data_IF_284328270321
#
_entry.id   IF_284328270321
#
_cell.length_a   1.000
_cell.length_b   1.000
_cell.length_c   1.000
_cell.angle_alpha   90.00
_cell.angle_beta   90.00
_cell.angle_gamma   90.00
#
_symmetry.space_group_name_H-M   'P 1'
#
loop_
_entity.id
_entity.type
_entity.pdbx_description
1 polymer ?
#
# COMPACT_ATOMS: atom_id res chain seq x y z
N UNK A 1 -30.37 8.80 -3.23
CA UNK A 1 -30.16 8.68 -1.09
C UNK A 1 -30.27 9.22 -0.06
N UNK A 2 -31.76 8.54 0.12
CA UNK A 2 -32.35 9.66 1.31
C UNK A 2 -31.32 10.23 2.55
N UNK A 3 -31.90 11.03 3.23
CA UNK A 3 -31.49 12.03 3.96
C UNK A 3 -30.45 10.60 5.29
N UNK A 4 -31.55 9.87 5.59
CA UNK A 4 -32.02 8.63 7.04
C UNK A 4 -30.31 7.89 6.76
N UNK A 5 -29.96 7.55 4.96
CA UNK A 5 -28.99 6.42 4.28
C UNK A 5 -27.78 7.22 5.02
N UNK A 6 -27.73 9.19 4.92
CA UNK A 6 -26.54 9.67 4.66
C UNK A 6 -25.97 9.92 6.17
N UNK A 7 -27.39 10.15 7.36
CA UNK A 7 -26.95 10.25 8.66
C UNK A 7 -26.85 8.75 9.51
N UNK A 8 -26.90 7.35 8.57
CA UNK A 8 -26.40 6.30 9.12
C UNK A 8 -24.85 6.27 8.88
N UNK A 9 -24.42 6.51 7.92
CA UNK A 9 -23.16 6.41 7.19
C UNK A 9 -22.03 7.54 7.85
N UNK A 10 -22.63 8.47 8.07
CA UNK A 10 -21.91 9.54 8.86
C UNK A 10 -21.93 9.08 10.51
N UNK A 11 -22.56 8.29 10.78
CA UNK A 11 -22.71 7.28 12.61
C UNK A 11 -21.65 6.41 12.03
N UNK A 12 -21.86 6.00 11.22
CA UNK A 12 -20.46 4.52 11.41
C UNK A 12 -19.03 4.88 10.69
N UNK A 13 -19.37 6.80 10.21
CA UNK A 13 -17.83 7.13 9.63
C UNK A 13 -17.11 7.60 10.99
N UNK A 14 -17.50 7.54 12.00
CA UNK A 14 -17.01 8.08 13.60
C UNK A 14 -16.55 6.99 14.05
N UNK A 15 -16.67 6.19 13.96
CA UNK A 15 -15.65 4.51 14.03
C UNK A 15 -14.62 4.71 13.01
N UNK A 16 -13.41 6.01 13.06
CA UNK A 16 -12.54 5.65 11.97
C UNK A 16 -12.00 4.36 11.50
N UNK A 17 -11.80 3.03 12.65
CA UNK A 17 -11.44 1.90 12.01
C UNK A 17 -12.29 0.62 11.25
N UNK A 18 -13.48 1.44 11.84
CA UNK A 18 -14.73 1.05 11.68
C UNK A 18 -15.03 1.24 9.88
N UNK A 19 -14.68 2.39 9.44
CA UNK A 19 -14.36 3.07 8.16
C UNK A 19 -13.53 2.22 7.59
N UNK A 20 -12.31 2.35 7.71
CA UNK A 20 -11.26 1.61 7.05
C UNK A 20 -11.20 0.21 6.80
N UNK A 21 -11.63 -0.23 7.63
CA UNK A 21 -12.23 -1.72 7.28
C UNK A 21 -13.20 -1.78 6.43
N UNK A 22 -14.08 -1.05 6.29
CA UNK A 22 -15.19 -1.43 5.09
C UNK A 22 -14.48 -0.78 3.55
N UNK A 23 -13.91 0.12 3.99
CA UNK A 23 -13.49 1.27 2.43
C UNK A 23 -12.79 -0.84 1.77
N UNK A 24 -11.39 -1.57 2.75
CA UNK A 24 -10.54 -1.86 2.24
C UNK A 24 -11.52 -3.41 1.51
N UNK A 25 -12.60 -3.73 2.28
CA UNK A 25 -13.80 -4.74 1.99
C UNK A 25 -14.56 -4.59 0.88
N UNK A 26 -15.10 -2.93 0.32
CA UNK A 26 -15.99 -2.85 -0.55
C UNK A 26 -15.14 -2.51 -2.23
N UNK A 27 -14.12 -2.03 -1.98
CA UNK A 27 -13.18 -2.01 -3.06
C UNK A 27 -12.78 -3.06 -4.24
N UNK A 28 -12.66 -4.18 -3.08
CA UNK A 28 -12.47 -5.59 -4.38
C UNK A 28 -13.80 -5.96 -4.57
N UNK A 29 -14.75 -5.93 -3.82
CA UNK A 29 -16.27 -5.99 -4.74
C UNK A 29 -16.74 -5.19 -5.81
N UNK A 30 -16.50 -4.05 -5.82
CA UNK A 30 -16.76 -3.08 -6.61
C UNK A 30 -16.09 -3.56 -7.99
N UNK A 31 -14.52 -3.82 -7.87
CA UNK A 31 -13.74 -4.27 -9.09
C UNK A 31 -14.52 -5.23 -9.65
N UNK A 32 -14.91 -6.60 -8.76
CA UNK A 32 -16.02 -7.58 -8.75
C UNK A 32 -16.86 -7.39 -10.09
N UNK A 33 -18.23 -6.30 -9.46
CA UNK A 33 -19.31 -5.40 -9.63
C UNK A 33 -18.89 -5.14 -11.53
N UNK A 34 -17.86 -4.35 -11.27
CA UNK A 34 -17.58 -4.08 -12.93
C UNK A 34 -17.51 -5.02 -13.75
N UNK A 35 -16.27 -5.88 -13.68
CA UNK A 35 -16.88 -7.61 -14.14
C UNK A 35 -17.86 -8.35 -14.00
N UNK A 36 -19.15 -7.85 -13.93
CA UNK A 36 -20.51 -8.33 -13.74
C UNK A 36 -20.91 -9.49 -13.11
N UNK A 37 -19.87 -9.27 -11.83
CA UNK A 37 -20.63 -10.39 -10.69
C UNK A 37 -21.15 -9.76 -9.92
N UNK A 38 -22.50 -10.77 -9.45
CA UNK A 38 -23.44 -10.58 -8.47
C UNK A 38 -22.94 -10.52 -6.73
N UNK A 39 -23.20 -9.70 -5.62
CA UNK A 39 -22.45 -9.87 -4.39
C UNK A 39 -22.52 -11.14 -4.16
N UNK A 40 -23.75 -11.84 -4.40
CA UNK A 40 -24.27 -13.22 -3.46
C UNK A 40 -23.29 -13.96 -4.43
N UNK A 41 -22.34 -13.91 -5.40
CA UNK A 41 -21.63 -14.89 -5.98
C UNK A 41 -19.83 -14.58 -5.66
N UNK A 42 -19.77 -13.68 -5.31
CA UNK A 42 -18.51 -12.54 -4.35
C UNK A 42 -17.68 -13.75 -3.39
N UNK A 43 -16.47 -14.07 -3.98
CA UNK A 43 -15.79 -14.97 -2.38
C UNK A 43 -14.26 -14.50 -2.55
N UNK A 44 -14.34 -14.42 -1.72
CA UNK A 44 -12.47 -14.06 -0.85
C UNK A 44 -12.34 -14.94 0.07
N UNK A 45 -11.32 -15.27 -0.16
CA UNK A 45 -9.77 -16.00 0.89
C UNK A 45 -9.14 -15.53 1.56
N UNK A 46 -8.38 -15.79 2.24
CA UNK A 46 -6.85 -15.35 2.86
C UNK A 46 -5.80 -16.48 2.77
N UNK A 47 -4.59 -15.69 2.09
CA UNK A 47 -3.44 -17.12 2.58
C UNK A 47 -3.12 -17.17 4.14
N UNK A 48 -2.59 -18.25 4.28
CA UNK A 48 -2.12 -18.84 5.95
C UNK A 48 -1.54 -17.63 6.93
N UNK A 49 -0.46 -16.48 5.77
CA UNK A 49 -0.48 -15.60 6.58
C UNK A 49 -1.33 -14.05 6.55
N UNK A 50 -2.26 -14.86 6.24
CA UNK A 50 -3.86 -13.59 6.64
C UNK A 50 -3.63 -12.51 5.04
N UNK A 51 -3.14 -12.86 3.93
CA UNK A 51 -3.20 -12.02 2.55
C UNK A 51 -4.51 -12.16 2.00
N UNK A 52 -5.30 -11.09 1.75
CA UNK A 52 -6.26 -11.44 1.47
C UNK A 52 -6.39 -11.36 -0.13
N UNK A 53 -7.50 -12.26 -0.92
CA UNK A 53 -7.35 -12.78 -2.45
C UNK A 53 -8.83 -12.84 -2.59
N UNK A 54 -9.17 -12.61 -4.17
CA UNK A 54 -10.45 -13.04 -4.93
C UNK A 54 -10.36 -14.59 -4.75
N UNK A 55 -11.78 -14.99 -4.47
CA UNK A 55 -11.45 -16.46 -4.72
C UNK A 55 -13.25 -16.88 -5.65
N UNK A 56 -13.78 -15.55 -6.23
CA UNK A 56 -15.10 -15.69 -6.81
C UNK A 56 -14.36 -17.05 -8.57
N UNK A 57 -15.53 -17.92 -8.25
CA UNK A 57 -15.17 -18.66 -9.58
C UNK A 57 -15.84 -18.02 -10.57
N UNK A 58 -14.98 -18.26 -11.42
CA UNK A 58 -14.97 -17.71 -12.91
C UNK A 58 -14.72 -16.52 -13.51
N UNK A 59 -13.50 -15.90 -12.48
CA UNK A 59 -13.22 -14.42 -12.79
C UNK A 59 -11.99 -14.92 -13.85
N UNK A 60 -12.07 -14.64 -14.74
CA UNK A 60 -10.98 -14.71 -15.50
C UNK A 60 -10.81 -13.25 -16.42
N UNK A 61 -9.98 -12.62 -16.32
CA UNK A 61 -8.66 -12.73 -16.12
C UNK A 61 -8.60 -12.49 -14.18
N UNK A 62 -7.39 -12.89 -13.93
CA UNK A 62 -7.81 -12.97 -11.91
C UNK A 62 -7.63 -11.36 -12.00
N UNK A 63 -7.85 -10.85 -10.80
CA UNK A 63 -7.41 -9.48 -9.80
C UNK A 63 -6.39 -9.87 -8.65
N UNK A 64 -5.45 -9.35 -8.79
CA UNK A 64 -4.85 -8.96 -7.71
C UNK A 64 -4.83 -7.78 -6.75
N UNK A 65 -4.50 -7.53 -5.23
CA UNK A 65 -4.83 -6.82 -4.85
C UNK A 65 -4.10 -6.89 -2.88
N UNK A 66 -4.00 -5.36 -2.70
CA UNK A 66 -3.41 -4.99 -1.41
C UNK A 66 -3.94 -3.48 -1.04
N UNK A 67 -4.27 -4.09 0.53
CA UNK A 67 -4.68 -2.67 1.08
C UNK A 67 -4.23 -2.51 2.23
N UNK A 68 -3.60 -0.99 2.34
CA UNK A 68 -3.24 -0.53 2.97
C UNK A 68 -3.96 1.27 3.75
N UNK A 69 -3.69 1.46 4.43
CA UNK A 69 -4.35 2.96 5.21
C UNK A 69 -3.18 3.14 6.19
N UNK A 70 -3.18 4.48 6.65
CA UNK A 70 -3.04 5.47 7.61
C UNK A 70 -3.10 6.79 7.89
N UNK A 71 -3.44 6.95 9.37
CA UNK A 71 -4.46 8.23 9.32
C UNK A 71 -5.17 8.19 8.30
N UNK A 72 -5.80 9.64 8.05
CA UNK A 72 -6.83 10.42 7.02
C UNK A 72 -6.61 9.51 5.85
N UNK A 73 -5.67 8.48 5.46
CA UNK A 73 -5.47 7.87 4.35
C UNK A 73 -6.10 6.43 4.13
N UNK A 74 -6.44 5.57 2.86
CA UNK A 74 -6.60 3.88 2.42
C UNK A 74 -5.82 3.99 0.92
N UNK A 75 -5.20 3.34 0.89
CA UNK A 75 -4.73 2.83 -0.45
C UNK A 75 -4.88 1.48 -1.00
N UNK A 76 -5.30 1.76 -1.85
CA UNK A 76 -5.30 0.08 -2.15
C UNK A 76 -4.38 0.01 -3.73
N UNK A 77 -3.78 -1.06 -4.04
CA UNK A 77 -3.37 -1.17 -5.09
C UNK A 77 -3.97 -2.23 -5.94
N UNK A 78 -4.00 -2.58 -7.11
CA UNK A 78 -4.81 -3.86 -7.85
C UNK A 78 -4.06 -3.73 -8.99
N UNK A 79 -4.22 -5.38 -9.48
CA UNK A 79 -3.91 -5.26 -11.16
C UNK A 79 -4.90 -6.21 -11.91
N UNK A 80 -5.09 -6.05 -12.76
CA UNK A 80 -5.86 -7.00 -13.98
C UNK A 80 -5.51 -7.28 -14.75
N UNK A 81 -5.93 -8.20 -15.57
CA UNK A 81 -5.56 -8.67 -16.73
C UNK A 81 -4.48 -9.92 -17.27
N UNK A 82 -4.30 -9.87 -18.34
CA UNK A 82 -3.66 -11.28 -18.86
C UNK A 82 -2.27 -10.64 -18.68
N UNK A 83 -1.56 -10.07 -18.07
CA UNK A 83 0.13 -9.62 -17.65
C UNK A 83 0.25 -9.64 -16.46
N UNK A 84 -0.63 -10.02 -15.60
CA UNK A 84 -0.69 -10.36 -14.15
C UNK A 84 0.12 -11.97 -14.18
N UNK A 85 1.23 -11.72 -13.31
CA UNK A 85 2.66 -13.17 -13.00
C UNK A 85 1.78 -14.03 -12.27
N UNK A 86 1.74 -15.33 -12.90
CA UNK A 86 0.51 -16.54 -12.63
C UNK A 86 1.15 -17.44 -11.44
N UNK A 87 0.85 -16.45 -10.15
CA UNK A 87 1.38 -17.01 -9.01
C UNK A 87 0.07 -16.49 -8.18
N UNK A 88 -1.20 -17.62 -7.98
CA UNK A 88 -2.24 -17.77 -7.43
C UNK A 88 -2.08 -18.19 -6.40
N UNK A 89 -2.73 -18.01 -5.38
CA UNK A 89 -4.31 -17.49 -5.46
C UNK A 89 -3.92 -15.69 -4.93
N UNK A 90 -3.27 -15.28 -4.41
CA UNK A 90 -2.79 -13.98 -3.82
C UNK A 90 -2.18 -13.07 -4.79
N UNK A 91 -1.76 -14.07 -5.26
CA UNK A 91 -0.23 -12.72 -6.59
C UNK A 91 0.25 -12.03 -6.03
N UNK A 92 1.46 -11.39 -6.13
CA UNK A 92 2.43 -11.00 -5.92
C UNK A 92 2.33 -9.12 -5.98
N UNK A 93 1.35 -8.52 -5.47
CA UNK A 93 1.09 -6.80 -5.08
C UNK A 93 0.77 -7.08 -3.93
N UNK A 94 1.54 -5.61 -3.66
CA UNK A 94 1.33 -4.87 -2.02
C UNK A 94 1.64 -3.14 -2.30
N UNK A 95 0.99 -2.87 -1.27
CA UNK A 95 1.13 -1.34 -1.13
C UNK A 95 0.91 -0.41 0.53
N UNK A 96 2.01 -0.13 0.28
CA UNK A 96 2.04 0.89 1.49
C UNK A 96 2.58 2.37 1.73
N UNK A 97 1.34 2.98 2.89
CA UNK A 97 1.31 4.74 2.87
C UNK A 97 1.47 4.57 4.11
N UNK A 98 2.59 6.34 4.46
CA UNK A 98 2.09 6.51 6.11
C UNK A 98 2.28 8.27 5.82
N UNK A 99 1.77 8.82 6.92
CA UNK A 99 2.09 10.16 6.92
C UNK A 99 3.15 10.92 7.34
N UNK A 100 3.53 11.72 6.80
CA UNK A 100 5.01 12.25 7.07
C UNK A 100 4.41 13.01 8.55
N UNK A 101 4.73 12.53 10.04
CA UNK A 101 4.63 13.10 10.88
C UNK A 101 5.50 12.60 11.59
N UNK A 102 6.26 13.05 12.37
CA UNK A 102 6.73 12.64 13.40
C UNK A 102 6.36 12.69 14.90
N UNK A 103 6.54 11.61 15.71
CA UNK A 103 5.46 11.88 17.17
C UNK A 103 6.17 12.77 17.77
N UNK A 104 5.20 12.74 18.07
CA UNK A 104 5.42 14.17 19.60
C UNK A 104 6.32 14.03 20.86
N UNK A 105 7.05 15.25 20.88
CA UNK A 105 7.74 14.95 21.59
C UNK A 105 9.21 14.26 21.33
N UNK A 106 9.67 13.56 20.25
CA UNK A 106 10.50 12.92 19.71
C UNK A 106 11.69 13.66 19.03
N UNK A 107 12.50 13.86 18.58
CA UNK A 107 13.14 14.01 17.67
C UNK A 107 13.81 12.63 16.86
N UNK A 108 14.03 13.19 15.91
CA UNK A 108 13.95 12.88 14.44
C UNK A 108 15.13 11.39 15.05
N UNK A 109 16.35 11.41 14.94
CA UNK A 109 17.29 11.24 15.76
C UNK A 109 16.78 9.38 16.31
N UNK A 110 16.25 10.27 17.66
CA UNK A 110 15.85 9.12 18.89
C UNK A 110 14.85 8.37 17.80
N UNK A 111 13.79 8.54 17.16
CA UNK A 111 12.86 7.88 16.32
C UNK A 111 13.54 7.00 15.48
N UNK A 112 14.47 7.08 14.70
CA UNK A 112 15.44 6.83 14.05
C UNK A 112 15.80 5.26 14.74
N UNK A 113 16.40 5.98 15.89
CA UNK A 113 17.43 4.67 16.99
C UNK A 113 16.40 3.93 17.37
N UNK A 114 14.29 4.05 17.43
CA UNK A 114 13.30 2.98 17.87
C UNK A 114 13.48 1.70 16.50
N UNK A 115 13.99 2.03 15.36
CA UNK A 115 13.66 1.43 14.42
C UNK A 115 15.03 0.81 13.87
N UNK A 116 16.37 0.65 14.49
CA UNK A 116 17.35 0.93 14.46
C UNK A 116 17.52 -1.06 13.65
N UNK A 117 16.52 -1.78 14.51
CA UNK A 117 17.39 -3.05 14.16
C UNK A 117 16.37 -3.22 12.83
N UNK A 118 15.14 -2.75 12.19
CA UNK A 118 14.72 -2.55 10.86
C UNK A 118 15.45 -1.66 9.73
N UNK A 119 16.31 -1.47 10.14
CA UNK A 119 17.56 -0.75 9.26
C UNK A 119 18.52 -1.42 9.06
N UNK A 120 19.18 -1.07 7.28
CA UNK A 120 20.75 -1.57 7.14
C UNK A 120 21.47 -0.89 7.58
N UNK A 121 22.59 -0.53 7.50
CA UNK A 121 24.28 0.30 7.79
C UNK A 121 23.62 1.58 6.42
N UNK A 122 23.42 1.00 5.45
CA UNK A 122 23.32 2.27 4.68
C UNK A 122 22.35 3.16 4.97
N UNK A 123 20.79 2.96 5.53
CA UNK A 123 19.90 3.49 5.13
C UNK A 123 19.89 3.87 6.51
N UNK A 124 20.65 3.85 7.31
CA UNK A 124 20.85 4.74 8.69
C UNK A 124 22.05 5.35 8.79
N UNK A 125 22.89 5.20 7.49
CA UNK A 125 23.69 6.74 6.98
C UNK A 125 22.38 7.96 6.21
N UNK A 126 21.98 7.01 5.44
CA UNK A 126 21.04 8.01 4.58
C UNK A 126 20.40 9.02 5.46
N UNK A 127 19.33 8.25 6.89
CA UNK A 127 19.06 9.04 7.89
C UNK A 127 19.67 10.12 8.88
N UNK A 128 20.83 9.73 8.85
CA UNK A 128 21.60 10.40 9.91
C UNK A 128 22.97 10.81 9.73
N UNK A 129 22.83 11.87 8.53
CA UNK A 129 24.00 11.93 7.74
C UNK A 129 24.73 13.15 8.38
N UNK A 130 25.88 13.20 7.96
CA UNK A 130 26.36 14.40 8.74
C UNK A 130 26.81 15.13 7.47
N UNK A 131 26.48 16.44 7.32
CA UNK A 131 25.60 17.79 7.73
C UNK A 131 24.11 16.96 8.17
N UNK A 132 23.39 17.43 9.51
CA UNK A 132 21.70 16.93 9.08
C UNK A 132 21.45 16.92 8.02
N UNK A 133 20.44 16.62 7.53
CA UNK A 133 19.05 16.74 6.65
C UNK A 133 18.43 17.89 7.21
N UNK A 134 17.51 18.91 6.62
CA UNK A 134 16.27 18.98 7.08
C UNK A 134 15.33 17.88 7.54
N UNK A 135 14.41 18.08 8.52
CA UNK A 135 13.84 17.43 8.92
C UNK A 135 12.59 16.57 8.29
N UNK A 136 11.90 17.28 7.50
CA UNK A 136 11.20 16.88 6.68
C UNK A 136 11.44 16.23 5.77
N UNK A 137 12.53 16.29 4.75
CA UNK A 137 13.11 15.20 4.10
C UNK A 137 14.06 14.32 4.96
N UNK A 138 14.46 14.04 5.74
CA UNK A 138 15.30 12.78 6.54
C UNK A 138 13.76 12.34 6.85
N UNK A 139 12.16 12.85 7.54
CA UNK A 139 11.28 11.91 7.47
C UNK A 139 10.61 11.73 6.44
N UNK A 140 10.55 12.37 5.01
CA UNK A 140 9.96 11.53 3.91
C UNK A 140 11.18 10.21 3.91
N UNK A 141 12.21 10.29 3.80
CA UNK A 141 13.34 9.03 3.57
C UNK A 141 13.27 8.10 4.35
N UNK A 142 13.08 8.00 5.81
CA UNK A 142 12.15 7.30 6.67
C UNK A 142 11.34 6.61 6.25
N UNK A 143 10.23 6.82 6.04
CA UNK A 143 8.97 6.89 5.73
C UNK A 143 9.01 6.09 4.13
N UNK A 144 9.67 6.75 3.14
CA UNK A 144 10.11 5.84 1.92
C UNK A 144 10.55 4.47 2.11
N UNK A 145 11.52 4.52 3.11
CA UNK A 145 12.19 3.12 3.15
C UNK A 145 11.21 2.03 3.91
N UNK A 146 10.73 2.87 5.37
CA UNK A 146 9.89 2.03 5.45
C UNK A 146 8.40 1.31 4.50
N UNK A 147 7.84 2.20 3.81
CA UNK A 147 6.46 1.84 3.13
C UNK A 147 7.19 1.31 1.67
N UNK A 148 8.35 1.07 1.25
CA UNK A 148 8.91 0.07 0.12
C UNK A 148 8.64 -1.51 1.13
N UNK A 149 9.81 -1.32 2.43
CA UNK A 149 9.86 -2.61 3.08
C UNK A 149 8.53 -2.93 3.52
N UNK A 150 7.59 -2.66 4.02
CA UNK A 150 6.05 -2.73 4.28
C UNK A 150 5.62 -3.54 2.53
N UNK A 151 5.77 -2.77 1.67
CA UNK A 151 4.82 -2.94 0.46
C UNK A 151 5.67 -4.37 -0.17
N UNK A 152 6.72 -4.20 -0.13
CA UNK A 152 6.97 -5.57 -0.17
C UNK A 152 6.83 -6.72 0.54
N UNK A 153 6.98 -6.81 1.64
CA UNK A 153 6.20 -7.93 2.60
C UNK A 153 5.02 -7.83 2.35
N UNK A 154 4.09 -6.91 2.24
CA UNK A 154 3.22 -7.47 1.70
C UNK A 154 2.49 -8.00 0.62
N UNK A 155 3.24 -7.63 -0.15
CA UNK A 155 3.30 -8.29 -1.93
C UNK A 155 3.69 -9.47 -1.67
N UNK A 156 4.69 -10.38 -1.08
CA UNK A 156 4.76 -11.39 -0.57
C UNK A 156 4.22 -12.44 0.10
N UNK A 157 2.81 -11.69 0.99
CA UNK A 157 1.88 -12.31 2.17
C UNK A 157 2.96 -13.14 3.45
N UNK A 158 4.02 -12.40 3.67
CA UNK A 158 4.79 -12.97 4.77
C UNK A 158 4.84 -12.64 6.00
N UNK A 159 4.01 -11.24 6.25
CA UNK A 159 3.11 -10.89 7.31
C UNK A 159 4.43 -10.48 8.68
N UNK A 160 3.69 -10.43 9.47
CA UNK A 160 4.93 -10.44 10.50
C UNK A 160 5.74 -11.31 10.81
N UNK A 161 7.11 -10.82 10.55
CA UNK A 161 8.53 -11.94 11.22
C UNK A 161 9.55 -11.95 9.87
N UNK A 162 9.29 -11.26 8.82
CA UNK A 162 10.26 -10.77 7.63
C UNK A 162 10.97 -9.83 8.39
N UNK A 163 11.97 -10.19 8.10
CA UNK A 163 13.66 -9.58 8.38
C UNK A 163 14.04 -8.21 7.40
N UNK A 164 13.30 -7.26 7.85
CA UNK A 164 13.71 -5.99 6.93
C UNK A 164 14.99 -5.28 6.72
N UNK A 165 15.93 -5.93 7.47
CA UNK A 165 17.46 -6.16 6.83
C UNK A 165 17.79 -6.76 5.80
N UNK A 166 16.91 -7.21 5.44
CA UNK A 166 17.39 -8.19 4.04
C UNK A 166 16.41 -6.97 3.20
N UNK A 167 15.86 -5.93 3.28
CA UNK A 167 15.63 -4.64 2.47
C UNK A 167 16.38 -3.66 2.11
N UNK A 168 17.57 -3.04 1.32
CA UNK A 168 17.55 -1.81 1.57
C UNK A 168 17.32 -1.53 0.36
N UNK A 169 16.76 0.48 0.37
CA UNK A 169 16.55 1.49 -0.26
C UNK A 169 17.57 2.39 -0.26
N UNK A 170 17.79 2.71 -0.97
CA UNK A 170 18.64 3.84 -1.10
C UNK A 170 18.00 4.92 -2.39
N UNK A 171 17.27 5.49 -1.15
CA UNK A 171 16.27 6.62 -1.65
C UNK A 171 17.00 7.91 -2.24
N UNK A 172 18.03 8.06 -2.03
CA UNK A 172 18.89 9.04 -2.99
C UNK A 172 19.49 8.77 -4.23
N UNK A 173 19.38 7.37 -4.84
CA UNK A 173 19.64 6.91 -5.80
C UNK A 173 18.45 6.18 -6.41
N UNK A 174 17.18 5.43 -5.91
CA UNK A 174 16.33 5.24 -6.08
C UNK A 174 16.39 3.56 -6.69
N UNK A 175 17.68 3.41 -5.59
CA UNK A 175 18.12 1.96 -5.67
C UNK A 175 17.50 0.88 -4.50
N UNK A 176 17.14 -0.41 -5.02
CA UNK A 176 16.80 -1.60 -4.23
C UNK A 176 17.09 -2.52 -3.98
N UNK A 177 18.23 -3.36 -2.71
CA UNK A 177 18.36 -4.71 -3.16
C UNK A 177 17.78 -5.29 -1.99
N UNK A 178 17.64 -6.86 -2.08
CA UNK A 178 17.11 -7.53 -1.54
C UNK A 178 18.35 -8.91 -1.37
N UNK A 179 18.41 -8.97 -0.02
CA UNK A 179 19.79 -10.11 -0.27
C UNK A 179 21.18 -9.39 -0.55
N UNK A 180 20.83 -8.16 -0.89
CA UNK A 180 22.35 -7.72 -1.36
C UNK A 180 22.29 -7.85 -2.93
N UNK A 181 21.39 -8.39 -3.78
CA UNK A 181 21.36 -8.62 -5.15
C UNK A 181 19.98 -7.38 -5.27
N UNK A 182 19.46 -7.36 -6.60
CA UNK A 182 18.99 -6.79 -7.82
C UNK A 182 17.81 -7.68 -7.33
N UNK A 183 16.29 -7.17 -6.86
CA UNK A 183 15.23 -7.85 -7.18
C UNK A 183 14.83 -8.11 -8.45
N UNK A 184 15.13 -8.64 -9.13
CA UNK A 184 14.58 -9.30 -10.60
C UNK A 184 12.98 -9.78 -10.73
N UNK A 185 12.75 -9.38 -11.64
CA UNK A 185 11.16 -9.34 -11.66
C UNK A 185 10.38 -8.60 -10.61
N UNK A 186 10.71 -7.61 -10.06
CA UNK A 186 10.15 -6.81 -9.44
C UNK A 186 10.38 -5.61 -9.92
N UNK A 187 9.16 -4.88 -9.73
CA UNK A 187 8.87 -3.12 -9.95
C UNK A 187 8.14 -2.52 -8.68
N UNK A 188 8.71 -1.66 -8.63
CA UNK A 188 8.06 -0.63 -6.99
C UNK A 188 7.94 0.74 -7.78
N UNK A 189 6.93 1.39 -7.17
CA UNK A 189 6.89 2.70 -7.77
C UNK A 189 6.13 3.45 -6.12
N UNK A 190 7.10 4.21 -5.80
CA UNK A 190 7.59 5.49 -5.08
C UNK A 190 6.29 6.73 -5.50
N UNK A 191 5.23 6.96 -4.49
CA UNK A 191 4.11 8.23 -4.93
C UNK A 191 3.99 8.95 -3.62
N UNK A 192 3.40 10.10 -4.19
CA UNK A 192 3.20 11.75 -2.45
C UNK A 192 1.84 11.80 -2.84
N UNK A 193 1.22 11.58 -1.58
CA UNK A 193 -0.21 12.26 -1.77
C UNK A 193 -0.32 13.60 -0.17
N UNK A 194 -1.23 14.66 -0.91
CA UNK A 194 -1.41 15.52 -0.20
C UNK A 194 -2.57 15.35 0.26
N UNK A 195 -3.85 15.77 1.49
CA UNK A 195 -4.61 16.06 1.73
C UNK A 195 -4.89 17.13 2.90
N UNK A 196 -5.12 17.93 2.50
CA UNK A 196 -5.10 19.32 3.30
C UNK A 196 -4.29 19.53 3.74
N UNK A 197 -3.42 19.71 5.16
CA UNK A 197 -2.52 20.10 5.54
C UNK A 197 -1.46 18.59 5.69
N UNK A 198 -1.81 17.36 5.72
CA UNK A 198 -1.21 16.29 5.87
C UNK A 198 -0.38 15.99 4.26
N UNK A 199 0.78 15.54 4.73
CA UNK A 199 1.45 14.56 3.19
C UNK A 199 1.77 13.01 3.61
N UNK A 200 1.53 12.39 2.78
CA UNK A 200 2.03 10.63 2.45
C UNK A 200 2.75 10.65 1.55
N UNK A 201 3.47 9.58 2.13
CA UNK A 201 4.36 8.80 0.82
C UNK A 201 3.94 7.51 1.04
N UNK A 202 3.89 6.99 0.32
CA UNK A 202 3.46 5.22 -0.26
C UNK A 202 4.25 4.33 -1.36
N UNK A 203 4.53 3.63 -1.24
CA UNK A 203 5.20 2.43 -2.21
C UNK A 203 3.94 1.67 -2.76
N UNK A 204 4.25 0.91 -3.74
CA UNK A 204 3.59 0.07 -4.50
C UNK A 204 4.49 -0.93 -5.03
N UNK A 205 4.38 -2.24 -4.60
CA UNK A 205 5.28 -2.85 -5.26
C UNK A 205 4.75 -4.14 -6.17
N UNK A 206 4.86 -4.77 -7.15
CA UNK A 206 4.71 -5.94 -7.62
C UNK A 206 5.73 -6.87 -8.55
N UNK A 207 5.44 -8.58 -8.31
CA UNK A 207 5.91 -9.21 -9.08
C UNK A 207 5.42 -9.29 -10.75
N UNK A 208 6.36 -9.27 -11.58
CA UNK A 208 6.17 -9.02 -13.05
C UNK A 208 6.67 -10.24 -14.01
N UNK A 209 7.93 -10.95 -13.30
CA UNK A 209 8.97 -12.20 -13.41
C UNK A 209 9.30 -11.78 -14.19
N UNK A 210 10.31 -12.94 -15.22
CA UNK A 210 11.65 -12.73 -15.88
C UNK A 210 12.90 -12.24 -15.77
N UNK A 211 13.80 -12.13 -16.06
CA UNK A 211 15.16 -11.40 -15.55
C UNK A 211 15.29 -9.79 -15.87
N UNK A 212 14.08 -9.09 -16.46
CA UNK A 212 14.28 -7.46 -16.68
C UNK A 212 13.15 -7.08 -15.56
N UNK A 213 13.95 -5.79 -15.20
CA UNK A 213 13.68 -5.07 -13.85
C UNK A 213 13.80 -5.49 -13.02
N UNK A 214 13.72 -4.76 -11.66
CA UNK A 214 14.64 -5.29 -10.71
C UNK A 214 15.56 -3.79 -10.20
N UNK A 215 15.56 -3.48 -9.24
CA UNK A 215 17.31 -2.63 -8.38
C UNK A 215 16.45 -1.04 -8.76
N UNK A 216 15.73 -0.84 -9.53
CA UNK A 216 15.22 0.52 -9.45
C UNK A 216 13.74 1.43 -8.65
N UNK A 217 13.59 2.38 -8.24
CA UNK A 217 12.04 2.57 -8.07
C UNK A 217 11.69 3.72 -8.49
N UNK A 218 10.63 3.83 -9.05
CA UNK A 218 10.25 4.88 -10.11
C UNK A 218 9.64 5.90 -9.16
N UNK A 219 9.49 6.56 -9.38
CA UNK A 219 8.92 8.15 -8.97
C UNK A 219 7.65 8.31 -9.81
N UNK A 220 6.33 8.11 -9.52
CA UNK A 220 5.60 8.62 -10.07
C UNK A 220 4.52 9.28 -9.30
N UNK A 221 3.90 10.78 -10.00
CA UNK A 221 2.65 11.35 -9.46
C UNK A 221 1.36 10.79 -9.48
N UNK A 222 0.89 11.83 -9.41
CA UNK A 222 -0.85 11.20 -9.33
C UNK A 222 -0.92 11.36 -11.16
N UNK A 223 -2.42 10.30 -11.44
CA UNK A 223 -2.54 10.48 -12.73
C UNK A 223 -3.65 9.12 -12.96
N UNK A 224 -3.36 8.44 -14.67
CA UNK A 224 -4.11 7.49 -15.17
C UNK A 224 -3.66 5.98 -14.18
N UNK A 225 -2.72 6.04 -13.09
CA UNK A 225 -2.59 5.05 -12.58
C UNK A 225 -2.83 5.16 -10.93
N UNK A 226 -2.64 6.42 -10.80
CA UNK A 226 -2.46 6.58 -9.35
C UNK A 226 -4.11 7.98 -8.79
N UNK A 227 -4.95 7.09 -9.31
CA UNK A 227 -6.29 7.97 -8.56
C UNK A 227 -6.92 8.50 -6.95
N UNK A 228 -6.80 9.30 -6.86
CA UNK A 228 -7.23 10.00 -5.31
C UNK A 228 -8.43 10.94 -5.12
N UNK A 229 -9.43 10.06 -4.37
CA UNK A 229 -10.48 9.99 -4.22
C UNK A 229 -11.07 10.38 -2.66
N UNK A 230 -12.50 11.12 -2.53
CA UNK A 230 -13.08 11.65 -1.22
C UNK A 230 -13.87 10.04 -0.68
N UNK A 231 -13.10 9.50 0.49
CA UNK A 231 -13.58 8.22 1.19
C UNK A 231 -15.17 8.20 0.89
N UNK A 232 -15.81 9.37 1.62
CA UNK A 232 -17.45 9.05 1.48
C UNK A 232 -17.98 8.92 0.41
N UNK A 233 -17.38 9.80 -0.81
CA UNK A 233 -17.97 9.14 -2.31
C UNK A 233 -17.57 8.39 -2.41
N UNK A 234 -16.63 7.72 -2.55
CA UNK A 234 -16.10 6.21 -2.72
C UNK A 234 -17.02 5.14 -2.15
N UNK A 235 -17.46 5.27 -0.91
CA UNK A 235 -18.53 4.55 0.11
C UNK A 235 -19.69 4.78 -0.23
N UNK A 236 -20.35 5.84 -0.98
CA UNK A 236 -21.62 5.98 -1.30
C UNK A 236 -21.69 5.50 -2.59
N UNK A 237 -20.99 5.42 -3.53
CA UNK A 237 -21.08 5.06 -5.01
C UNK A 237 -20.75 3.23 -4.95
N UNK A 238 -20.05 2.92 -4.03
CA UNK A 238 -19.62 1.36 -3.43
C UNK A 238 -21.37 0.74 -2.88
N UNK A 239 -21.98 1.28 -2.05
CA UNK A 239 -23.07 0.89 -1.59
C UNK A 239 -24.37 1.30 -2.70
N UNK A 240 -24.43 2.63 -3.65
CA UNK A 240 -25.22 2.42 -4.58
C UNK A 240 -24.93 1.29 -5.74
N UNK A 241 -23.95 0.58 -5.57
CA UNK A 241 -23.63 -0.54 -6.86
C UNK A 241 -23.49 -1.64 -6.92
N UNK A 242 -23.01 -1.89 -5.14
CA UNK A 242 -23.11 -3.30 -4.71
C UNK A 242 -24.93 -3.19 -4.30
N UNK A 243 -25.53 -2.48 -4.13
CA UNK A 243 -27.22 -2.81 -3.69
C UNK A 243 -27.46 -3.37 -2.94
N UNK A 244 -27.79 -2.81 -2.01
CA UNK A 244 -28.84 -3.12 -0.48
C UNK A 244 -30.38 -2.44 -0.98
#
# INVERSE_FOLDING_TARGET
MDADSQERLKRFYHKKDSFRGLVGRLLPRMLLRERGFRLEHMTFGRTENGKPYIATPGLSPPIAYNVTHDSGLIAVAYESGQDIYPDPPAYRVGIDVMKLQLPRRETFAAFVELFSDQLTALEKHILLPSPPLAQQEALRRFYLIWTLKEAYTKALGLGLGFDFKRIEYDVPRDGVRIDGAHPSGWEFVRFEVRHGADEYVGVAARFVGGAGGGGRVEARGAGAWLQVEDGAGLVSRAVSALGE
#
